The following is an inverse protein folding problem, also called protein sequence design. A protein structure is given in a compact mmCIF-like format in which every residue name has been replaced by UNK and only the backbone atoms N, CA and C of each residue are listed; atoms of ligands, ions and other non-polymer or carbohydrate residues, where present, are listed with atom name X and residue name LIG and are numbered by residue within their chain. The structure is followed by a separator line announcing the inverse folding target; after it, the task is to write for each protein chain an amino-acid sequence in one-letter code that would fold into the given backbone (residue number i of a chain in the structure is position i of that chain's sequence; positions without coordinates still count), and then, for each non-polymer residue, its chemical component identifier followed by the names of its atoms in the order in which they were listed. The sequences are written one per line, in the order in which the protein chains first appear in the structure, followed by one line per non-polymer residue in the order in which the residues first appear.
data_IF_030581348579
#
_entry.id   IF_030581348579
#
_cell.length_a   1.000
_cell.length_b   1.000
_cell.length_c   1.000
_cell.angle_alpha   90.00
_cell.angle_beta   90.00
_cell.angle_gamma   90.00
#
_symmetry.space_group_name_H-M   'P 1'
#
loop_
_entity.id
_entity.type
_entity.pdbx_description
1 polymer ?
#
# COMPACT_ATOMS: atom_id res chain seq x y z
N UNK A 1 1.31 12.57 49.88
CA UNK A 1 0.49 11.82 48.80
C UNK A 1 1.42 12.12 47.62
N UNK A 2 1.38 10.87 46.69
CA UNK A 2 2.51 10.44 45.80
C UNK A 2 1.73 11.69 44.58
N UNK A 3 2.57 12.00 43.77
CA UNK A 3 2.42 13.42 42.68
C UNK A 3 2.49 11.94 41.65
N UNK A 4 1.21 12.61 41.21
CA UNK A 4 0.67 11.93 39.26
C UNK A 4 1.82 12.52 38.52
N UNK A 5 2.64 12.46 37.51
CA UNK A 5 2.92 13.20 36.86
C UNK A 5 2.07 12.16 35.22
N UNK A 6 1.50 13.22 34.86
CA UNK A 6 0.91 13.26 33.57
C UNK A 6 1.68 13.46 32.40
N UNK A 7 2.58 12.30 31.80
CA UNK A 7 3.15 13.15 30.18
C UNK A 7 2.40 13.69 29.26
N UNK A 8 2.39 14.39 28.52
CA UNK A 8 2.20 14.67 27.05
C UNK A 8 2.41 13.63 26.04
N UNK A 9 1.78 12.78 25.59
CA UNK A 9 2.33 12.02 24.34
C UNK A 9 2.80 12.76 22.83
N UNK A 10 2.55 13.70 23.04
CA UNK A 10 2.54 14.96 22.00
C UNK A 10 4.30 15.11 21.71
N UNK A 11 4.61 15.09 20.24
CA UNK A 11 6.11 15.04 20.31
C UNK A 11 6.27 15.38 18.67
N UNK A 12 7.20 16.44 18.38
CA UNK A 12 6.98 16.98 16.79
C UNK A 12 7.84 15.48 16.45
N UNK A 13 7.49 15.37 14.83
CA UNK A 13 8.26 14.41 14.03
C UNK A 13 9.37 14.88 14.02
N UNK A 14 10.41 14.37 14.27
CA UNK A 14 11.66 14.06 14.39
C UNK A 14 12.60 13.32 13.20
N UNK A 15 11.90 12.33 12.19
CA UNK A 15 12.30 11.49 11.19
C UNK A 15 12.42 12.99 10.08
N UNK A 16 13.43 12.41 8.97
CA UNK A 16 13.91 13.37 8.27
C UNK A 16 12.99 12.65 6.88
N UNK A 17 12.21 13.57 6.00
CA UNK A 17 11.23 13.18 4.93
C UNK A 17 12.55 12.69 3.73
N UNK A 18 12.45 11.09 3.53
CA UNK A 18 12.53 11.10 2.10
C UNK A 18 11.61 11.71 0.97
N UNK A 19 11.90 11.84 -0.10
CA UNK A 19 10.69 12.31 -0.95
C UNK A 19 10.26 11.03 -1.57
N UNK A 20 9.26 10.56 -2.19
CA UNK A 20 8.65 9.76 -3.13
C UNK A 20 8.77 10.28 -4.34
N UNK A 21 9.61 9.17 -5.15
CA UNK A 21 10.14 9.86 -7.08
C UNK A 21 9.81 8.66 -7.56
N UNK A 22 9.76 7.39 -7.13
CA UNK A 22 9.24 6.19 -7.68
C UNK A 22 8.46 6.18 -9.25
N UNK A 23 8.96 5.57 -9.97
CA UNK A 23 8.00 5.61 -11.12
C UNK A 23 7.73 4.45 -12.08
N UNK A 24 7.00 4.05 -12.75
CA UNK A 24 7.10 2.88 -13.88
C UNK A 24 6.22 2.91 -14.82
N UNK A 25 6.63 2.68 -16.18
CA UNK A 25 5.98 2.65 -17.65
C UNK A 25 4.76 1.02 -17.01
N UNK A 26 3.35 1.79 -17.19
CA UNK A 26 3.13 0.95 -17.23
C UNK A 26 2.31 0.42 -18.96
N UNK A 27 2.80 0.95 -19.51
CA UNK A 27 1.90 1.14 -20.84
C UNK A 27 2.62 0.52 -21.57
N UNK A 28 3.80 -0.53 -21.13
CA UNK A 28 4.71 -1.76 -22.25
C UNK A 28 4.33 -3.18 -21.43
N UNK A 29 4.11 -4.10 -22.28
CA UNK A 29 3.68 -5.06 -21.90
C UNK A 29 4.58 -6.12 -20.81
N UNK A 30 3.72 -7.02 -20.11
CA UNK A 30 4.65 -7.98 -19.71
C UNK A 30 5.16 -7.65 -17.72
N UNK A 31 4.47 -5.93 -17.70
CA UNK A 31 4.59 -5.58 -16.46
C UNK A 31 4.51 -6.84 -14.81
N UNK A 32 5.74 -6.73 -14.36
CA UNK A 32 5.77 -7.70 -12.93
C UNK A 32 4.94 -6.92 -11.79
N UNK A 33 3.99 -7.10 -11.60
CA UNK A 33 3.14 -6.51 -10.46
C UNK A 33 3.08 -7.55 -9.32
N UNK A 34 3.78 -7.14 -8.08
CA UNK A 34 3.86 -7.41 -6.82
C UNK A 34 2.20 -7.17 -5.69
N UNK A 35 1.55 -8.17 -5.68
CA UNK A 35 0.35 -7.97 -4.70
C UNK A 35 1.10 -9.03 -3.43
N UNK A 36 0.64 -7.84 -2.24
CA UNK A 36 1.20 -8.10 -1.05
C UNK A 36 0.02 -7.67 0.05
N UNK A 37 -0.42 -9.29 0.63
CA UNK A 37 -1.61 -9.36 1.36
C UNK A 37 -1.09 -9.34 2.84
N UNK A 38 -1.07 -8.57 3.70
CA UNK A 38 -1.45 -8.54 4.70
C UNK A 38 -2.42 -9.19 5.84
N UNK A 39 -3.07 -9.95 4.64
CA UNK A 39 -3.74 -11.39 5.38
C UNK A 39 -5.41 -11.13 6.52
N UNK A 40 -5.45 -9.76 6.42
CA UNK A 40 -6.20 -8.88 7.15
C UNK A 40 -7.66 -9.55 6.38
N UNK A 41 -8.81 -9.79 7.08
CA UNK A 41 -10.23 -10.25 6.73
C UNK A 41 -10.28 -9.78 5.16
N UNK A 42 -10.20 -11.13 4.25
CA UNK A 42 -10.73 -10.89 2.55
C UNK A 42 -9.58 -10.10 2.09
N UNK A 43 -8.66 -9.73 2.40
CA UNK A 43 -6.84 -8.91 2.27
C UNK A 43 -7.03 -9.57 0.96
N UNK A 44 -6.51 -10.65 1.24
CA UNK A 44 -5.95 -11.84 -0.23
C UNK A 44 -6.94 -12.33 -1.34
N UNK A 45 -8.14 -11.99 -1.10
CA UNK A 45 -9.31 -12.15 -2.34
C UNK A 45 -9.62 -10.68 -2.54
N UNK A 46 -9.50 -9.11 -2.38
CA UNK A 46 -9.20 -8.29 -2.84
C UNK A 46 -8.20 -8.23 -3.73
N UNK A 47 -6.93 -8.75 -3.27
CA UNK A 47 -5.88 -8.37 -3.83
C UNK A 47 -5.61 -9.50 -4.97
N UNK A 48 -6.25 -10.69 -5.33
CA UNK A 48 -6.81 -11.86 -6.24
C UNK A 48 -7.62 -10.72 -7.12
N UNK A 49 -8.99 -9.94 -6.83
CA UNK A 49 -9.60 -9.51 -7.62
C UNK A 49 -9.28 -8.21 -8.40
N UNK A 50 -7.83 -7.69 -7.69
CA UNK A 50 -7.22 -6.39 -8.07
C UNK A 50 -6.29 -7.17 -9.20
N UNK A 51 -5.88 -8.27 -9.55
CA UNK A 51 -5.23 -8.89 -9.95
C UNK A 51 -5.81 -9.12 -11.36
N UNK A 52 -6.92 -9.16 -11.26
CA UNK A 52 -8.46 -9.75 -12.46
C UNK A 52 -8.16 -8.33 -12.85
N UNK A 53 -8.45 -7.45 -12.23
CA UNK A 53 -8.80 -6.22 -12.45
C UNK A 53 -7.79 -5.85 -13.63
N UNK A 54 -6.50 -5.43 -12.68
CA UNK A 54 -5.19 -5.17 -13.46
C UNK A 54 -4.60 -5.84 -14.96
N UNK A 55 -5.28 -6.89 -15.24
CA UNK A 55 -5.01 -7.93 -16.24
C UNK A 55 -6.38 -7.22 -17.45
N UNK A 56 -7.31 -6.66 -17.32
CA UNK A 56 -8.30 -6.18 -18.23
C UNK A 56 -7.55 -4.42 -18.51
N UNK A 57 -6.61 -3.84 -17.46
CA UNK A 57 -6.22 -2.77 -18.48
C UNK A 57 -4.62 -2.62 -18.64
N UNK A 58 -4.00 -3.76 -18.17
CA UNK A 58 -2.73 -3.93 -18.44
C UNK A 58 -1.84 -4.57 -20.15
N UNK A 59 -0.79 -4.31 -20.55
CA UNK A 59 -0.91 -5.18 -21.57
C UNK A 59 -0.36 -6.22 -20.84
N UNK A 60 -0.95 -7.43 -21.05
CA UNK A 60 -0.33 -9.38 -20.80
C UNK A 60 0.19 -9.14 -18.95
N UNK A 61 -0.11 -8.06 -18.07
CA UNK A 61 0.61 -7.72 -17.06
C UNK A 61 1.10 -9.50 -16.42
N UNK A 62 2.35 -9.67 -15.77
CA UNK A 62 2.60 -11.01 -14.60
C UNK A 62 2.44 -10.67 -13.18
N UNK A 63 1.31 -11.14 -12.85
CA UNK A 63 0.88 -10.65 -11.27
C UNK A 63 1.04 -11.61 -10.55
N UNK A 64 2.01 -11.59 -9.00
CA UNK A 64 2.16 -12.29 -8.16
C UNK A 64 1.76 -12.43 -6.98
N UNK A 65 1.51 -12.88 -5.89
CA UNK A 65 0.83 -12.85 -5.08
C UNK A 65 1.71 -13.17 -3.77
N UNK A 66 2.10 -12.26 -2.83
CA UNK A 66 2.74 -12.86 -2.15
C UNK A 66 1.82 -12.30 -0.74
N UNK A 67 1.76 -13.39 0.33
CA UNK A 67 1.14 -13.54 1.65
C UNK A 67 2.01 -13.87 2.91
N UNK A 68 1.76 -12.66 3.77
CA UNK A 68 2.19 -12.55 5.32
C UNK A 68 1.29 -12.24 6.13
N UNK A 69 1.41 -13.72 6.89
CA UNK A 69 0.20 -14.31 7.67
C UNK A 69 0.18 -12.90 8.95
N UNK A 70 0.33 -12.10 9.03
CA UNK A 70 0.23 -11.45 9.93
C UNK A 70 -0.10 -9.73 10.13
N UNK A 71 -2.04 -9.57 9.79
CA UNK A 71 -1.69 -7.96 9.64
C UNK A 71 -1.65 -6.70 10.38
N UNK A 72 -0.70 -7.16 11.84
CA UNK A 72 -0.38 -5.99 12.72
C UNK A 72 0.95 -6.31 12.63
N UNK A 73 1.82 -7.02 11.88
CA UNK A 73 3.43 -6.96 12.00
C UNK A 73 3.77 -6.03 10.18
N UNK A 74 4.71 -5.76 10.14
CA UNK A 74 5.24 -5.52 8.82
C UNK A 74 6.17 -7.00 8.65
N UNK A 75 5.82 -6.60 6.88
CA UNK A 75 6.32 -8.11 6.49
C UNK A 75 8.32 -7.91 6.46
N UNK A 76 8.60 -9.32 6.89
CA UNK A 76 9.97 -9.57 7.22
C UNK A 76 11.08 -8.74 6.07
N UNK A 77 11.75 -8.59 6.18
CA UNK A 77 13.06 -7.73 5.25
C UNK A 77 13.21 -8.82 4.40
N UNK A 78 13.33 -10.21 4.01
CA UNK A 78 13.27 -11.03 3.03
C UNK A 78 12.28 -11.32 2.33
N UNK A 79 11.14 -10.67 2.09
CA UNK A 79 9.76 -10.84 1.42
C UNK A 79 10.07 -9.51 1.15
N UNK A 80 10.33 -8.27 1.90
CA UNK A 80 10.55 -6.77 0.91
C UNK A 80 11.63 -7.03 -0.21
N UNK A 81 12.80 -7.96 0.24
CA UNK A 81 14.08 -8.27 -0.76
C UNK A 81 13.03 -9.22 -2.22
N UNK A 82 12.65 -10.01 -1.94
CA UNK A 82 11.94 -10.81 -2.97
C UNK A 82 10.99 -10.15 -3.70
N UNK A 83 9.98 -9.51 -2.90
CA UNK A 83 9.24 -8.84 -4.12
C UNK A 83 9.86 -7.26 -4.92
N UNK A 84 10.64 -7.00 -4.31
CA UNK A 84 11.87 -6.02 -4.82
C UNK A 84 12.73 -6.69 -6.01
N UNK A 85 12.90 -8.15 -5.76
CA UNK A 85 13.58 -8.47 -7.30
C UNK A 85 12.88 -8.78 -8.50
N UNK A 86 11.47 -9.48 -7.89
CA UNK A 86 10.62 -10.29 -8.97
C UNK A 86 10.14 -9.32 -9.85
N UNK A 87 9.52 -8.11 -9.10
CA UNK A 87 8.40 -7.07 -9.90
C UNK A 87 9.13 -5.91 -9.77
N UNK A 88 7.95 -5.17 -10.79
CA UNK A 88 8.45 -3.61 -11.53
C UNK A 88 7.65 -2.97 -10.52
N UNK A 89 6.48 -2.81 -10.14
CA UNK A 89 5.63 -2.77 -9.11
C UNK A 89 4.93 -2.70 -7.92
N UNK A 90 4.47 -2.71 -7.02
CA UNK A 90 3.77 -3.13 -6.08
C UNK A 90 2.72 -2.75 -5.32
N UNK A 91 1.32 -4.09 -4.96
CA UNK A 91 0.55 -3.20 -3.98
C UNK A 91 0.49 -3.48 -2.68
N UNK A 92 0.22 -3.17 -1.67
CA UNK A 92 0.01 -3.85 -0.33
C UNK A 92 -1.46 -3.30 0.56
N UNK A 93 -2.03 -4.32 0.70
CA UNK A 93 -3.15 -4.16 0.87
C UNK A 93 -3.66 -5.27 2.42
N UNK A 94 -4.24 -5.01 3.34
CA UNK A 94 -5.25 -4.04 3.19
C UNK A 94 -5.05 -2.95 4.82
N UNK A 95 -5.10 -1.69 4.55
CA UNK A 95 -5.46 -0.24 5.37
C UNK A 95 -7.11 -0.49 5.67
N UNK A 96 -7.90 -1.17 6.53
CA UNK A 96 -9.25 -1.52 7.30
C UNK A 96 -9.33 -1.06 8.68
N UNK A 97 -8.41 -0.72 9.72
CA UNK A 97 -8.24 -1.06 11.12
C UNK A 97 -7.45 -0.29 11.25
N UNK A 98 -6.97 0.43 12.40
CA UNK A 98 -5.69 0.63 13.22
C UNK A 98 -4.31 0.43 12.89
N UNK A 99 -4.13 -1.41 13.30
CA UNK A 99 -3.15 -1.87 13.12
C UNK A 99 -2.36 -2.22 11.53
N UNK A 100 -4.08 -2.89 10.90
CA UNK A 100 -3.59 -3.09 9.59
C UNK A 100 -3.33 -1.88 8.43
N UNK A 101 -3.75 -0.85 8.99
CA UNK A 101 -3.60 0.62 8.01
C UNK A 101 -1.84 0.67 8.58
N UNK A 102 -1.70 0.56 9.85
CA UNK A 102 -0.32 1.22 10.17
C UNK A 102 0.90 -0.20 9.56
N UNK A 103 0.49 -1.77 9.36
CA UNK A 103 1.22 -2.33 8.85
C UNK A 103 1.40 -1.79 6.95
N UNK A 104 0.27 -2.07 6.76
CA UNK A 104 0.55 -1.71 5.19
C UNK A 104 0.96 -0.47 4.40
N UNK A 105 0.64 0.39 5.50
CA UNK A 105 1.34 1.93 4.94
C UNK A 105 2.85 1.51 5.27
N UNK A 106 3.38 0.78 6.21
CA UNK A 106 5.02 0.86 6.37
C UNK A 106 5.49 0.12 5.65
N UNK A 107 4.61 -1.26 5.37
CA UNK A 107 4.65 -1.88 4.11
C UNK A 107 5.45 -1.13 2.44
N UNK A 108 4.86 -0.53 2.23
CA UNK A 108 4.50 0.27 1.46
C UNK A 108 5.47 1.07 1.08
N UNK A 109 6.44 1.56 2.61
CA UNK A 109 7.31 2.73 2.35
C UNK A 109 8.54 2.15 2.65
N UNK A 110 8.71 0.42 3.13
CA UNK A 110 9.66 -0.20 2.88
C UNK A 110 9.70 -0.82 1.50
N UNK A 111 9.14 -1.22 0.71
CA UNK A 111 9.10 -1.06 -0.49
C UNK A 111 9.49 -0.41 -1.40
N UNK A 112 8.71 0.98 -1.32
CA UNK A 112 9.41 2.04 -1.84
C UNK A 112 10.89 2.44 -1.80
N UNK A 113 11.30 1.93 0.15
CA UNK A 113 12.95 1.74 0.08
C UNK A 113 13.45 1.05 -0.90
N UNK A 114 13.14 -0.16 -0.80
CA UNK A 114 13.67 -0.95 -1.53
C UNK A 114 13.79 -0.33 -3.31
N UNK A 115 13.47 0.64 -3.63
CA UNK A 115 13.15 1.35 -5.05
C UNK A 115 12.15 0.53 -6.12
N UNK A 116 10.98 0.01 -5.20
CA UNK A 116 9.88 -0.30 -5.88
C UNK A 116 8.73 0.78 -6.25
N UNK A 117 8.10 1.26 -6.74
CA UNK A 117 6.75 1.81 -6.95
C UNK A 117 5.48 0.86 -6.94
N UNK A 118 5.33 1.79 -5.59
CA UNK A 118 3.74 1.03 -4.62
C UNK A 118 3.01 2.03 -4.31
N UNK A 119 1.49 1.36 -4.72
CA UNK A 119 1.18 1.96 -3.52
C UNK A 119 0.06 1.30 -2.28
N UNK A 120 -0.38 2.00 -1.22
CA UNK A 120 -0.93 0.82 -0.11
C UNK A 120 -2.80 1.25 -0.24
N UNK A 121 -3.19 0.44 -0.62
CA UNK A 121 -4.77 0.14 -0.41
C UNK A 121 -5.26 0.58 0.95
N UNK A 122 -6.47 1.46 1.44
CA UNK A 122 -6.57 1.90 2.42
C UNK A 122 -7.88 2.23 2.15
N UNK A 123 -9.00 2.10 3.27
CA UNK A 123 -10.67 2.31 3.43
C UNK A 123 -10.45 3.73 3.53
N UNK A 124 -11.13 4.45 2.76
CA UNK A 124 -11.83 5.99 3.66
C UNK A 124 -11.69 6.44 4.90
N UNK A 125 -12.02 5.55 6.00
CA UNK A 125 -12.45 5.66 7.51
C UNK A 125 -11.05 6.09 7.63
N UNK A 126 -9.50 5.55 7.02
CA UNK A 126 -8.50 5.04 7.83
C UNK A 126 -7.36 6.41 6.88
N UNK A 127 -7.70 7.14 5.81
CA UNK A 127 -7.18 7.77 4.66
C UNK A 127 -5.23 8.57 5.99
N UNK A 128 -6.41 8.96 6.92
CA UNK A 128 -5.69 10.43 7.94
C UNK A 128 -4.41 9.28 8.74
N UNK A 129 -5.17 7.90 9.30
CA UNK A 129 -4.23 6.90 9.83
C UNK A 129 -3.20 6.65 9.04
N UNK A 130 -3.24 6.54 7.83
CA UNK A 130 -2.52 6.29 6.42
C UNK A 130 -1.59 7.03 6.54
N UNK A 131 -1.93 8.27 6.34
CA UNK A 131 -0.93 9.65 6.47
C UNK A 131 -0.16 9.97 7.42
N UNK A 132 -0.58 10.04 8.61
CA UNK A 132 -0.03 9.47 9.69
C UNK A 132 1.09 8.82 9.90
N UNK A 133 0.80 7.50 9.53
CA UNK A 133 1.95 6.66 9.52
C UNK A 133 3.22 6.65 8.69
N UNK A 134 2.60 7.13 6.98
CA UNK A 134 3.43 7.77 6.32
C UNK A 134 4.38 8.69 6.57
N UNK A 135 3.87 9.49 7.25
CA UNK A 135 4.89 10.65 8.27
C UNK A 135 5.75 10.36 9.09
N UNK A 136 5.27 9.34 9.73
CA UNK A 136 5.91 9.12 11.21
C UNK A 136 6.96 8.21 10.72
N UNK A 137 6.79 7.45 9.74
CA UNK A 137 8.14 6.39 9.08
C UNK A 137 8.87 7.52 7.69
N UNK A 138 8.56 8.73 7.91
CA UNK A 138 9.70 9.90 7.14
C UNK A 138 9.43 9.44 5.29
N UNK A 139 7.93 9.20 4.95
CA UNK A 139 7.46 9.04 3.29
C UNK A 139 6.23 9.40 3.32
N UNK A 140 5.99 10.81 3.03
CA UNK A 140 4.48 10.90 3.56
C UNK A 140 4.17 11.09 2.26
N UNK A 141 4.49 11.05 1.36
CA UNK A 141 3.80 11.34 -0.16
C UNK A 141 3.96 9.87 -0.68
N UNK A 142 3.94 8.64 0.04
CA UNK A 142 4.64 7.21 -0.66
C UNK A 142 2.63 7.06 -1.07
N UNK A 143 2.21 6.40 -2.51
CA UNK A 143 0.70 6.45 -2.88
C UNK A 143 0.06 5.48 -1.90
N UNK A 144 -1.10 6.08 -1.79
CA UNK A 144 -2.09 5.39 -0.86
C UNK A 144 -3.36 5.58 -1.77
N UNK A 145 -4.30 4.39 -2.53
CA UNK A 145 -5.11 4.62 -2.71
C UNK A 145 -6.17 4.34 -2.07
N UNK A 146 -7.28 4.55 -2.16
CA UNK A 146 -8.49 4.80 -1.36
C UNK A 146 -9.63 3.51 -1.84
N UNK A 147 -10.06 3.08 -0.85
CA UNK A 147 -11.03 1.93 -0.83
C UNK A 147 -12.42 2.71 -0.43
N UNK A 148 -13.45 2.40 -0.90
CA UNK A 148 -14.34 1.96 0.13
C UNK A 148 -14.88 1.43 1.65
N UNK A 149 -15.14 1.89 2.26
CA UNK A 149 -15.33 0.99 3.91
C UNK A 149 -16.96 1.26 4.35
N UNK A 150 -16.90 -0.41 4.83
CA UNK A 150 -15.85 -1.47 4.49
C UNK A 150 -15.88 -1.84 3.11
N UNK A 151 -14.59 -3.22 3.11
CA UNK A 151 -14.23 -3.75 1.91
C UNK A 151 -14.08 -5.33 2.46
N UNK A 152 -13.94 -5.88 3.79
CA UNK A 152 -13.62 -6.71 4.15
C UNK A 152 -15.26 -7.28 4.78
N UNK A 153 -15.97 -8.26 4.63
CA UNK A 153 -17.28 -9.05 4.87
C UNK A 153 -18.09 -8.50 3.95
N UNK A 154 -18.29 -7.93 2.71
CA UNK A 154 -19.08 -7.21 1.90
C UNK A 154 -19.41 -8.37 0.87
N UNK A 155 -18.68 -9.34 0.92
CA UNK A 155 -18.82 -10.43 -0.38
C UNK A 155 -18.06 -10.29 -1.50
N UNK A 156 -17.34 -11.66 -2.71
CA UNK A 156 -16.78 -11.43 -3.30
C UNK A 156 -17.20 -10.83 -4.36
N UNK A 157 -18.48 -10.58 -4.82
CA UNK A 157 -19.25 -9.59 -5.86
C UNK A 157 -18.84 -8.00 -5.74
N UNK A 158 -18.86 -7.71 -4.49
CA UNK A 158 -18.41 -6.33 -4.14
C UNK A 158 -17.00 -6.30 -4.00
N UNK A 159 -16.39 -7.03 -3.68
CA UNK A 159 -14.57 -6.91 -3.45
C UNK A 159 -14.95 -7.10 -5.09
N UNK A 160 -14.83 -7.77 -6.19
CA UNK A 160 -14.99 -7.99 -7.29
C UNK A 160 -14.92 -6.58 -7.87
N UNK A 161 -16.20 -5.05 -7.91
CA UNK A 161 -16.52 -4.37 -8.18
C UNK A 161 -15.59 -3.22 -7.74
N UNK A 162 -14.95 -3.45 -6.54
CA UNK A 162 -14.34 -2.09 -5.65
C UNK A 162 -12.96 -2.65 -6.79
N UNK A 163 -12.32 -3.91 -6.76
CA UNK A 163 -11.25 -4.41 -7.38
C UNK A 163 -11.01 -3.34 -9.23
N UNK A 164 -12.23 -3.16 -9.81
CA UNK A 164 -12.38 -2.59 -11.21
C UNK A 164 -12.95 -1.52 -10.87
N UNK A 165 -13.10 -0.53 -9.68
CA UNK A 165 -13.39 0.89 -9.59
C UNK A 165 -11.78 1.34 -9.76
N UNK A 166 -10.73 0.52 -8.52
CA UNK A 166 -9.58 1.28 -8.16
C UNK A 166 -8.57 0.89 -8.84
N UNK A 167 -8.75 -0.05 -9.98
CA UNK A 167 -7.64 -0.46 -10.90
C UNK A 167 -6.87 0.69 -11.36
N UNK A 168 -7.72 1.57 -12.28
CA UNK A 168 -7.06 2.64 -12.84
C UNK A 168 -6.74 3.96 -11.78
N UNK A 169 -6.80 4.24 -10.72
CA UNK A 169 -6.14 4.45 -9.65
C UNK A 169 -4.76 4.19 -9.53
N UNK A 170 -4.98 2.96 -8.73
CA UNK A 170 -3.00 2.13 -8.77
C UNK A 170 -2.79 2.09 -9.72
N UNK A 171 -2.61 1.89 -11.14
CA UNK A 171 -2.45 2.06 -12.10
C UNK A 171 -1.44 3.55 -12.47
N UNK A 172 -2.74 4.49 -12.18
CA UNK A 172 -2.26 6.07 -12.17
C UNK A 172 -0.77 6.43 -11.22
N UNK A 173 -0.66 5.64 -10.21
CA UNK A 173 -0.37 5.63 -9.04
C UNK A 173 1.42 5.44 -9.28
N UNK A 174 1.16 4.37 -10.02
CA UNK A 174 2.94 4.23 -10.90
C UNK A 174 3.47 5.10 -11.41
N UNK A 175 2.69 5.95 -12.17
CA UNK A 175 3.18 6.82 -12.90
C UNK A 175 3.61 8.10 -12.89
N UNK A 176 3.81 8.50 -11.74
CA UNK A 176 3.88 9.67 -11.13
C UNK A 176 5.27 10.24 -11.62
N UNK A 177 5.19 11.02 -12.52
CA UNK A 177 6.92 11.84 -12.80
C UNK A 177 6.39 13.33 -12.12
N UNK A 178 7.79 13.05 -10.92
CA UNK A 178 8.09 14.41 -10.51
C UNK A 178 7.75 15.65 -11.41
N UNK A 179 6.81 16.11 -11.35
CA UNK A 179 7.07 17.65 -12.00
C UNK A 179 7.74 18.46 -11.78
N UNK A 180 8.82 18.64 -13.15
CA UNK A 180 10.09 19.24 -12.71
C UNK A 180 9.96 20.73 -12.33
N UNK A 181 10.65 20.85 -10.79
CA UNK A 181 10.79 22.00 -10.78
C UNK A 181 11.20 23.17 -11.55
N UNK A 182 10.02 24.10 -11.53
CA UNK A 182 10.11 25.58 -12.24
C UNK A 182 11.10 25.99 -12.26
#
# INVERSE_FOLDING_TARGET
MPSLTILDPRAAPRIAVTPYTLSADASGPGLRVGLMSNMFFDASKLLSAVGEALVDVLDSPVVTLYEFPNASLIAPPEMIAEIAANNDVAVTAMGHCGSCTSSATRDAVNLARAGVPVCALITEKFTEAGGFVARSVGMPDVPRVQLPHPVAGTGEARIAEIARLVAPAIVASWQTRVARAA
#
